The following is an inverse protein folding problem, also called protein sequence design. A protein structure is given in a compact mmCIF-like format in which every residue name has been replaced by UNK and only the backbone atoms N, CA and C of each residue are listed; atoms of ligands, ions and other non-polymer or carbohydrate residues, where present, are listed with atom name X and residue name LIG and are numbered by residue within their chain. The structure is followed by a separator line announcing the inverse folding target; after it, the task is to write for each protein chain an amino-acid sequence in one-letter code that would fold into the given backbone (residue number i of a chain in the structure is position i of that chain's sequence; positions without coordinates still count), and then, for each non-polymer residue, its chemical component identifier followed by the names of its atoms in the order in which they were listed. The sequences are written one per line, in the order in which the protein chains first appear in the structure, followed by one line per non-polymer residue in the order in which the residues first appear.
data_IF_269482518664
#
_entry.id   IF_269482518664
#
_cell.length_a   1.000
_cell.length_b   1.000
_cell.length_c   1.000
_cell.angle_alpha   90.00
_cell.angle_beta   90.00
_cell.angle_gamma   90.00
#
_symmetry.space_group_name_H-M   'P 1'
#
loop_
_entity.id
_entity.type
_entity.pdbx_description
1 polymer ?
#
# COMPACT_ATOMS: atom_id res chain seq x y z
N UNK A 1 24.27 -4.47 1.69
CA UNK A 1 23.53 -4.35 2.53
C UNK A 1 22.13 -5.41 2.76
N UNK A 2 21.55 -6.05 2.74
CA UNK A 2 20.36 -6.83 2.23
C UNK A 2 19.10 -5.89 3.07
N UNK A 3 18.52 -5.21 2.53
CA UNK A 3 17.63 -4.37 3.06
C UNK A 3 17.07 -5.24 3.46
N UNK A 4 16.31 -6.13 4.30
CA UNK A 4 15.33 -7.00 4.96
C UNK A 4 14.20 -6.49 5.30
N UNK A 5 13.32 -6.53 3.70
CA UNK A 5 12.04 -5.55 4.02
C UNK A 5 10.85 -6.89 3.90
N UNK A 6 10.29 -7.27 4.47
CA UNK A 6 9.08 -7.80 4.61
C UNK A 6 7.68 -7.42 4.00
N UNK A 7 7.03 -7.86 3.46
CA UNK A 7 5.78 -7.81 3.09
C UNK A 7 4.78 -8.55 4.22
N UNK A 8 3.80 -7.53 5.02
CA UNK A 8 3.52 -7.77 6.30
C UNK A 8 1.93 -8.32 5.98
N UNK A 9 1.33 -7.17 5.24
CA UNK A 9 -0.02 -7.56 4.90
C UNK A 9 -0.02 -6.77 3.43
N UNK A 10 -1.59 -7.14 2.72
CA UNK A 10 -1.82 -6.33 1.40
C UNK A 10 -3.21 -6.61 1.52
N UNK A 11 -3.81 -5.70 0.64
CA UNK A 11 -5.19 -5.41 0.34
C UNK A 11 -5.65 -5.57 -0.96
N UNK A 12 -5.96 -6.11 -1.55
CA UNK A 12 -6.63 -6.74 -2.80
C UNK A 12 -7.73 -6.54 -3.77
N UNK A 13 -7.45 -5.47 -4.69
CA UNK A 13 -8.62 -5.32 -5.80
C UNK A 13 -7.91 -5.85 -7.47
N UNK A 14 -9.39 -6.41 -7.96
CA UNK A 14 -8.58 -6.25 -9.57
C UNK A 14 -7.58 -5.85 -10.32
N UNK A 15 -7.39 -4.58 -10.18
CA UNK A 15 -6.88 -3.65 -11.07
C UNK A 15 -5.34 -3.73 -9.82
N UNK A 16 -5.51 -3.24 -8.73
CA UNK A 16 -4.49 -2.78 -7.59
C UNK A 16 -4.33 -3.57 -6.52
N UNK A 17 -3.13 -3.75 -6.10
CA UNK A 17 -2.77 -3.89 -4.11
C UNK A 17 -2.21 -2.97 -3.71
N UNK A 18 -2.75 -2.51 -2.38
CA UNK A 18 -2.03 -1.98 -1.32
C UNK A 18 -1.53 -2.77 -0.51
N UNK A 19 0.01 -2.55 -0.36
CA UNK A 19 1.06 -3.57 0.18
C UNK A 19 1.41 -2.95 1.28
N UNK A 20 1.55 -3.42 2.75
CA UNK A 20 2.45 -3.02 3.63
C UNK A 20 3.66 -3.78 4.05
N UNK A 21 4.86 -3.04 4.07
CA UNK A 21 6.09 -3.19 3.89
C UNK A 21 6.73 -2.81 5.34
N UNK A 22 7.51 -3.80 5.95
CA UNK A 22 8.53 -3.56 7.10
C UNK A 22 9.76 -3.81 7.36
N UNK A 23 10.52 -3.01 7.40
CA UNK A 23 12.29 -3.15 7.46
C UNK A 23 11.91 -4.21 8.75
N UNK A 24 12.93 -5.33 8.75
CA UNK A 24 13.48 -6.15 9.69
C UNK A 24 14.42 -5.70 10.60
N UNK A 25 14.58 -5.15 11.41
CA UNK A 25 15.40 -5.19 12.52
C UNK A 25 15.18 -3.90 13.55
N UNK A 26 14.02 -3.20 12.67
CA UNK A 26 13.53 -1.74 13.06
C UNK A 26 13.06 -1.96 14.51
N UNK A 27 13.20 -2.19 15.59
CA UNK A 27 12.31 -2.45 16.60
C UNK A 27 10.88 -1.68 17.06
N UNK A 28 10.62 -0.24 16.40
CA UNK A 28 10.11 0.17 15.95
C UNK A 28 9.92 1.18 14.85
N UNK A 29 9.23 1.65 13.91
CA UNK A 29 8.60 2.72 13.41
C UNK A 29 8.95 3.10 11.61
N UNK A 30 8.66 2.30 11.09
CA UNK A 30 8.75 2.42 9.57
C UNK A 30 8.22 1.75 8.77
N UNK A 31 6.84 1.90 9.17
CA UNK A 31 5.73 1.25 8.20
C UNK A 31 5.45 1.95 6.57
N UNK A 32 5.86 1.24 5.70
CA UNK A 32 5.68 1.56 3.90
C UNK A 32 4.85 1.48 3.77
N UNK A 33 3.86 2.15 2.97
CA UNK A 33 2.79 1.63 2.39
C UNK A 33 2.80 1.56 0.56
N UNK A 34 2.62 0.85 -0.16
CA UNK A 34 2.82 0.79 -1.40
C UNK A 34 1.48 0.76 -1.92
N UNK A 35 0.73 1.15 -3.79
CA UNK A 35 0.31 0.81 -4.13
C UNK A 35 1.10 0.36 -5.63
N UNK A 36 0.65 -1.29 -6.04
CA UNK A 36 0.72 -2.41 -6.84
C UNK A 36 0.24 -2.01 -8.30
N UNK A 37 0.03 -1.95 -8.75
CA UNK A 37 -0.48 -1.56 -10.18
C UNK A 37 -0.61 -2.60 -11.01
N UNK A 38 -1.12 -4.03 -11.46
CA UNK A 38 -0.95 -5.29 -11.04
C UNK A 38 -1.01 -5.58 -13.27
N UNK A 39 -1.72 -4.84 -13.62
CA UNK A 39 -1.53 -4.40 -15.08
C UNK A 39 0.00 -4.20 -15.98
N UNK A 40 0.39 -2.98 -14.89
CA UNK A 40 1.45 -2.38 -15.38
C UNK A 40 2.63 -2.53 -14.87
N UNK A 41 2.44 -3.08 -13.71
CA UNK A 41 4.03 -3.57 -12.50
C UNK A 41 4.45 -2.41 -12.20
N UNK A 42 4.25 -1.15 -11.87
CA UNK A 42 4.06 -0.39 -11.42
C UNK A 42 3.90 0.10 -10.30
N UNK A 43 4.97 0.73 -9.15
CA UNK A 43 4.48 0.70 -7.84
C UNK A 43 5.05 1.59 -7.89
N UNK A 44 4.14 2.67 -7.14
CA UNK A 44 3.81 4.10 -5.92
C UNK A 44 3.85 4.08 -4.51
N UNK A 45 4.55 5.10 -4.07
CA UNK A 45 4.33 5.20 -2.82
C UNK A 45 2.82 5.55 -2.19
N UNK A 46 2.19 5.46 -1.42
CA UNK A 46 0.79 4.93 -0.86
C UNK A 46 1.13 5.68 0.46
N UNK A 47 -0.20 6.45 1.09
CA UNK A 47 -0.18 6.77 2.26
C UNK A 47 -1.71 7.29 2.56
N UNK A 48 -2.19 6.58 4.05
CA UNK A 48 -3.80 6.39 4.35
C UNK A 48 -3.87 8.02 4.97
N UNK A 49 -4.75 8.48 4.96
CA UNK A 49 -5.27 9.81 5.84
C UNK A 49 -5.96 9.41 6.95
N UNK A 50 -6.32 9.92 8.06
CA UNK A 50 -7.41 9.57 8.90
C UNK A 50 -8.71 10.43 8.25
N UNK A 51 -9.51 9.52 8.61
CA UNK A 51 -11.11 10.07 7.92
C UNK A 51 -11.03 11.76 8.69
N UNK A 52 -10.46 11.56 9.74
CA UNK A 52 -11.06 12.82 10.53
C UNK A 52 -9.84 14.25 9.58
N UNK A 53 -8.77 13.90 8.94
CA UNK A 53 -8.19 15.41 8.70
C UNK A 53 -8.88 15.65 7.04
N UNK A 54 -9.80 16.67 8.00
CA UNK A 54 -9.94 17.74 7.02
C UNK A 54 -9.53 18.89 6.60
N UNK A 55 -7.66 19.08 6.60
CA UNK A 55 -7.04 20.00 6.25
C UNK A 55 -6.89 19.88 4.77
N UNK A 56 -6.87 20.94 4.11
CA UNK A 56 -6.72 21.00 2.74
C UNK A 56 -5.36 21.32 3.03
N UNK A 57 -4.21 20.07 2.33
CA UNK A 57 -2.88 20.77 2.60
C UNK A 57 -2.54 21.51 1.27
N UNK A 58 -2.08 22.47 1.50
CA UNK A 58 -2.14 23.70 0.44
C UNK A 58 -1.69 23.44 -0.54
N UNK A 59 -2.37 23.36 -2.01
CA UNK A 59 -1.37 23.76 -3.27
C UNK A 59 -0.59 22.06 -4.03
N UNK A 60 -0.32 21.25 -3.24
CA UNK A 60 -0.13 20.05 -4.41
C UNK A 60 -0.91 18.99 -4.00
N UNK A 61 -0.66 18.50 -5.19
CA UNK A 61 -1.61 17.22 -5.97
C UNK A 61 -1.18 16.04 -5.43
N UNK A 62 -0.89 15.84 -4.35
CA UNK A 62 -0.27 14.40 -3.70
C UNK A 62 -1.34 13.72 -3.59
N UNK A 63 -1.21 12.47 -4.64
CA UNK A 63 -2.36 11.65 -4.97
C UNK A 63 -3.01 10.57 -3.32
N UNK A 64 -4.21 10.59 -3.40
CA UNK A 64 -4.80 10.58 -1.80
C UNK A 64 -5.57 9.85 -2.03
N UNK A 65 -4.92 8.31 -0.87
CA UNK A 65 -5.96 7.42 -0.44
C UNK A 65 -6.90 8.00 1.24
N UNK A 66 -8.17 7.39 1.37
CA UNK A 66 -9.14 7.64 2.35
C UNK A 66 -9.91 6.60 2.72
N UNK A 67 -9.18 6.09 3.93
CA UNK A 67 -10.05 4.78 4.43
C UNK A 67 -11.38 5.20 4.99
N UNK A 68 -12.65 4.57 3.67
CA UNK A 68 -13.60 4.34 4.79
C UNK A 68 -13.81 2.93 5.55
N UNK A 69 -14.05 3.14 6.96
CA UNK A 69 -14.37 1.98 7.57
C UNK A 69 -15.60 1.41 6.99
N UNK A 70 -15.73 0.04 7.06
CA UNK A 70 -16.76 -0.71 6.63
C UNK A 70 -17.12 -1.53 8.00
N UNK A 71 -18.28 -2.14 8.02
CA UNK A 71 -18.61 -2.74 8.61
C UNK A 71 -18.70 -4.41 8.96
N UNK A 72 -17.53 -4.85 7.93
CA UNK A 72 -16.93 -6.14 7.49
C UNK A 72 -15.41 -6.61 7.33
N UNK A 73 -15.16 -6.96 8.42
CA UNK A 73 -13.78 -6.89 9.06
C UNK A 73 -13.15 -7.89 7.23
N UNK A 74 -12.01 -7.16 7.26
CA UNK A 74 -11.58 -8.03 6.27
C UNK A 74 -11.86 -7.40 4.76
N UNK A 75 -12.61 -6.32 4.13
CA UNK A 75 -13.47 -5.47 3.33
C UNK A 75 -12.80 -4.32 3.76
N UNK A 76 -12.70 -3.29 2.77
CA UNK A 76 -11.88 -1.91 3.02
C UNK A 76 -12.69 -1.01 1.90
N UNK A 77 -13.03 -0.44 1.63
CA UNK A 77 -13.11 0.94 0.95
C UNK A 77 -12.35 1.89 0.77
N UNK A 78 -11.76 1.85 -0.12
CA UNK A 78 -10.45 3.45 -0.04
C UNK A 78 -10.55 4.22 -1.27
N UNK A 79 -10.82 5.19 -1.27
CA UNK A 79 -11.01 6.56 -2.54
C UNK A 79 -9.57 6.97 -2.79
N UNK A 80 -8.82 6.42 -3.91
CA UNK A 80 -8.10 7.20 -4.61
C UNK A 80 -7.69 7.64 -5.73
N UNK A 81 -7.54 8.92 -5.62
CA UNK A 81 -7.82 9.92 -6.72
C UNK A 81 -9.00 10.27 -7.12
N UNK A 82 -9.99 10.50 -6.05
CA UNK A 82 -11.77 10.23 -6.18
C UNK A 82 -11.99 9.24 -6.70
N UNK A 83 -11.90 8.44 -7.17
CA UNK A 83 -12.39 6.73 -7.12
C UNK A 83 -12.24 5.77 -5.94
N UNK A 84 -14.03 5.36 -5.41
CA UNK A 84 -13.85 4.61 -4.79
C UNK A 84 -13.19 3.06 -5.35
N UNK A 85 -12.34 2.27 -4.64
CA UNK A 85 -12.21 0.72 -4.82
C UNK A 85 -12.73 0.19 -3.52
N UNK A 86 -12.71 -0.96 -3.44
CA UNK A 86 -12.93 -1.97 -2.67
C UNK A 86 -12.13 -2.66 -3.23
N UNK A 87 -10.97 -3.39 -1.59
CA UNK A 87 -10.42 -3.96 -1.81
C UNK A 87 -10.57 -5.07 -0.11
N UNK A 88 -10.22 -6.54 -0.79
CA UNK A 88 -10.33 -8.04 0.37
C UNK A 88 -8.89 -7.64 0.66
N UNK A 89 -8.61 -7.63 2.22
CA UNK A 89 -7.80 -8.51 2.67
C UNK A 89 -7.39 -9.62 2.78
N UNK A 90 -5.70 -9.47 2.27
CA UNK A 90 -5.51 -10.86 2.23
C UNK A 90 -3.45 -11.31 2.90
N UNK A 91 -3.50 -12.48 3.23
CA UNK A 91 -2.26 -13.38 4.00
C UNK A 91 -1.23 -13.25 3.01
N UNK A 92 -0.26 -12.44 3.33
CA UNK A 92 1.03 -11.94 2.32
C UNK A 92 1.20 -13.61 1.67
N UNK A 93 0.86 -14.58 2.15
CA UNK A 93 1.24 -15.78 1.12
C UNK A 93 -0.03 -15.91 -0.23
N UNK A 94 -1.02 -15.37 0.05
CA UNK A 94 -1.73 -15.39 -1.16
C UNK A 94 -1.24 -14.36 -2.36
N UNK A 95 -0.48 -13.14 -1.83
CA UNK A 95 0.46 -12.67 -2.97
C UNK A 95 0.80 -13.54 -3.95
N UNK A 96 0.35 -12.75 -5.48
CA UNK A 96 1.10 -13.56 -6.67
C UNK A 96 2.79 -13.29 -6.36
N UNK A 97 3.41 -14.14 -6.93
CA UNK A 97 4.71 -14.43 -7.18
C UNK A 97 5.39 -12.98 -7.80
N UNK A 98 4.72 -12.60 -8.77
CA UNK A 98 5.19 -11.54 -9.68
C UNK A 98 5.15 -10.36 -9.02
N UNK A 99 3.94 -9.92 -8.20
CA UNK A 99 4.06 -8.58 -7.61
C UNK A 99 4.91 -8.36 -6.63
N UNK A 100 5.15 -9.96 -5.84
CA UNK A 100 6.04 -10.01 -4.47
C UNK A 100 7.09 -9.57 -5.08
N UNK A 101 8.07 -10.14 -5.87
CA UNK A 101 8.83 -10.07 -6.85
C UNK A 101 9.35 -8.98 -7.42
N UNK A 102 8.19 -7.99 -7.96
CA UNK A 102 8.58 -6.39 -8.27
C UNK A 102 8.55 -5.51 -6.76
N UNK A 103 7.69 -5.69 -5.72
CA UNK A 103 7.76 -4.87 -4.33
C UNK A 103 9.11 -5.01 -4.18
N UNK A 104 9.45 -6.18 -3.48
CA UNK A 104 11.15 -6.99 -3.40
C UNK A 104 11.97 -6.11 -4.15
N UNK A 105 11.50 -5.82 -5.51
CA UNK A 105 12.72 -5.26 -5.82
C UNK A 105 12.88 -3.86 -6.18
N UNK A 106 11.77 -3.48 -5.93
CA UNK A 106 11.53 -1.78 -6.37
C UNK A 106 11.99 -1.76 -4.91
N UNK A 107 12.26 -1.78 -3.38
CA UNK A 107 12.78 -1.73 -2.24
C UNK A 107 14.13 -1.85 -1.86
N UNK A 108 14.56 -2.87 -2.73
CA UNK A 108 16.01 -2.99 -3.21
C UNK A 108 16.84 -1.86 -3.67
N UNK A 109 16.37 -1.29 -5.25
CA UNK A 109 15.74 -0.27 -6.01
C UNK A 109 16.35 1.23 -5.43
N UNK A 110 15.36 1.63 -4.54
CA UNK A 110 14.75 2.42 -3.83
C UNK A 110 15.94 3.36 -2.90
N UNK A 111 16.88 2.53 -2.46
CA UNK A 111 17.89 2.90 -1.89
C UNK A 111 19.15 3.06 -2.42
N UNK A 112 19.45 4.51 -3.16
CA UNK A 112 20.13 5.05 -3.88
C UNK A 112 19.56 6.40 -3.45
#
# INVERSE_FOLDING_TARGET
MQNDHQIVYFLDHSDIAIVEVEAAGSGFKEMLWFMYHKASHTIKRFKFRPLSATTKVNGKADKKGFLKFTPKPGRYSIEIDHTIFDFDEQLPEQMSNDARTDILRYLNAAVI
#
